data_IF_532745389855
#
_entry.id   IF_532745389855
#
_cell.length_a   1.000
_cell.length_b   1.000
_cell.length_c   1.000
_cell.angle_alpha   90.00
_cell.angle_beta   90.00
_cell.angle_gamma   90.00
#
_symmetry.space_group_name_H-M   'P 1'
#
loop_
_entity.id
_entity.type
_entity.pdbx_description
1 polymer ?
#
# COMPACT_ATOMS: atom_id res chain seq x y z
N UNK A 1 -13.95 21.84 9.08
CA UNK A 1 -12.76 21.07 8.61
C UNK A 1 -12.51 19.54 8.40
N UNK A 2 -12.31 19.29 7.27
CA UNK A 2 -12.21 17.78 7.55
C UNK A 2 -11.73 17.13 8.21
N UNK A 3 -12.39 16.08 8.69
CA UNK A 3 -11.94 15.20 10.02
C UNK A 3 -10.45 14.71 9.77
N UNK A 4 -9.35 14.91 10.54
CA UNK A 4 -8.18 14.79 10.16
C UNK A 4 -7.12 13.38 10.55
N UNK A 5 -8.41 12.60 11.64
CA UNK A 5 -8.00 10.99 11.78
C UNK A 5 -9.59 9.85 11.24
N UNK A 6 -9.09 8.86 10.83
CA UNK A 6 -9.94 7.88 10.29
C UNK A 6 -10.44 7.37 12.08
N UNK A 7 -11.52 6.81 12.13
CA UNK A 7 -12.08 6.25 13.09
C UNK A 7 -11.30 5.05 13.29
N UNK A 8 -10.58 5.15 14.97
CA UNK A 8 -9.81 3.82 15.52
C UNK A 8 -10.96 2.79 15.28
N UNK A 9 -10.33 1.79 14.10
CA UNK A 9 -10.86 0.10 14.04
C UNK A 9 -9.02 -0.45 13.51
N UNK A 10 -9.35 -1.60 14.33
CA UNK A 10 -8.34 -2.55 14.52
C UNK A 10 -8.45 -3.09 13.11
N UNK A 11 -7.07 -3.48 11.79
CA UNK A 11 -7.75 -4.45 10.77
C UNK A 11 -6.28 -5.34 11.01
N UNK A 12 -6.43 -6.37 10.51
CA UNK A 12 -5.85 -7.70 9.94
C UNK A 12 -5.45 -8.09 8.65
N UNK A 13 -4.42 -7.33 7.89
CA UNK A 13 -4.25 -7.61 7.05
C UNK A 13 -4.17 -9.19 6.34
N UNK A 14 -4.80 -9.52 5.04
CA UNK A 14 -4.97 -11.08 5.00
C UNK A 14 -3.71 -11.15 3.56
N UNK A 15 -3.57 -10.20 3.24
CA UNK A 15 -2.19 -10.24 1.79
C UNK A 15 -1.72 -8.84 1.84
N UNK A 16 -0.58 -8.97 1.51
CA UNK A 16 0.29 -7.99 1.17
C UNK A 16 -0.03 -6.75 0.51
N UNK A 17 -1.24 -6.59 -0.61
CA UNK A 17 -1.89 -5.97 -1.23
C UNK A 17 -2.97 -5.00 -0.07
N UNK A 18 -3.27 -5.83 0.40
CA UNK A 18 -4.11 -5.12 1.90
C UNK A 18 -2.66 -4.31 2.79
N UNK A 19 -2.28 -4.97 2.84
CA UNK A 19 -1.25 -4.60 4.14
C UNK A 19 -0.84 -3.31 4.07
N UNK A 20 -0.10 -3.23 2.34
CA UNK A 20 0.13 -1.95 1.58
C UNK A 20 -0.65 -0.43 1.68
N UNK A 21 -2.23 -0.95 1.27
CA UNK A 21 -3.05 -0.30 1.12
C UNK A 21 -3.65 0.38 2.71
N UNK A 22 -3.74 -0.62 3.58
CA UNK A 22 -3.72 0.14 5.10
C UNK A 22 -2.50 0.70 5.63
N UNK A 23 -1.23 0.44 5.70
CA UNK A 23 -0.41 1.41 5.86
C UNK A 23 -0.35 2.56 4.92
N UNK A 24 -0.71 2.64 4.09
CA UNK A 24 -0.58 4.01 2.69
C UNK A 24 -2.13 5.08 2.53
N UNK A 25 -3.23 4.47 2.93
CA UNK A 25 -4.56 4.67 1.97
C UNK A 25 -4.50 6.38 2.57
N UNK A 26 -3.79 6.92 2.58
CA UNK A 26 -3.77 8.53 2.60
C UNK A 26 -2.59 9.01 1.20
N UNK A 27 -1.48 7.95 1.03
CA UNK A 27 -1.03 8.22 -0.25
C UNK A 27 -1.26 8.71 -1.27
N UNK A 28 -0.91 9.88 -1.93
CA UNK A 28 -1.22 10.25 -3.57
C UNK A 28 -0.66 9.52 -4.61
N UNK A 29 0.61 8.76 -4.83
CA UNK A 29 1.26 8.14 -5.34
C UNK A 29 0.35 6.30 -5.73
N UNK A 30 -0.13 6.14 -4.24
CA UNK A 30 -1.12 4.82 -4.10
C UNK A 30 -2.41 4.82 -5.25
N UNK A 31 -2.78 5.64 -4.30
CA UNK A 31 -4.47 6.33 -4.92
C UNK A 31 -4.31 6.23 -6.26
N UNK A 32 -3.42 6.71 -6.82
CA UNK A 32 -3.44 7.27 -8.32
C UNK A 32 -3.07 5.56 -9.18
N UNK A 33 -1.87 4.78 -8.50
CA UNK A 33 -1.95 3.65 -9.41
C UNK A 33 -3.38 2.77 -8.99
N UNK A 34 -4.05 3.12 -7.96
CA UNK A 34 -5.46 2.20 -7.56
C UNK A 34 -6.51 2.58 -8.66
N UNK A 35 -6.14 3.87 -9.08
CA UNK A 35 -7.51 4.30 -9.98
C UNK A 35 -7.02 4.14 -11.78
N UNK A 36 -5.67 3.65 -11.78
CA UNK A 36 -5.37 3.48 -12.83
C UNK A 36 -6.00 2.18 -13.31
N UNK A 37 -6.05 1.22 -11.80
CA UNK A 37 -5.97 -0.18 -12.35
C UNK A 37 -7.17 -0.53 -11.97
N UNK A 38 -8.17 -0.16 -10.71
CA UNK A 38 -9.51 -0.59 -10.29
C UNK A 38 -10.20 1.09 -10.25
N UNK A 39 -9.93 1.76 -11.14
CA UNK A 39 -10.97 2.62 -10.99
C UNK A 39 -12.24 3.31 -10.62
N UNK A 40 -13.37 2.28 -10.98
CA UNK A 40 -14.54 1.75 -10.80
C UNK A 40 -14.94 2.03 -9.22
N UNK A 41 -14.28 1.10 -8.91
CA UNK A 41 -13.75 0.35 -7.17
C UNK A 41 -14.14 1.70 -6.10
N UNK A 42 -12.82 2.09 -6.87
CA UNK A 42 -11.70 3.17 -6.08
C UNK A 42 -13.03 4.64 -5.70
N UNK A 43 -13.33 4.92 -6.98
CA UNK A 43 -14.48 6.19 -7.17
C UNK A 43 -15.63 5.63 -6.03
N UNK A 44 -16.10 4.91 -6.26
CA UNK A 44 -17.19 4.01 -5.51
C UNK A 44 -17.10 4.26 -4.01
N UNK A 45 -15.71 3.80 -3.92
CA UNK A 45 -14.72 3.21 -2.18
C UNK A 45 -14.79 4.89 -1.76
N UNK A 46 -14.12 5.72 -2.52
CA UNK A 46 -14.14 7.36 -1.59
C UNK A 46 -15.54 7.77 -1.47
N UNK A 47 -16.30 7.48 -2.57
CA UNK A 47 -18.00 8.55 -1.85
C UNK A 47 -17.98 9.96 -2.58
N UNK A 48 -19.31 9.94 -2.16
CA UNK A 48 -19.50 11.59 -2.40
C UNK A 48 -20.08 12.50 -1.15
N UNK A 49 -19.34 13.34 -0.45
CA UNK A 49 -17.97 13.76 -0.47
C UNK A 49 -16.75 12.37 -0.64
N UNK A 50 -15.42 12.95 -1.27
CA UNK A 50 -14.54 12.02 -1.01
C UNK A 50 -13.89 11.56 0.25
N UNK A 51 -13.92 10.77 0.65
CA UNK A 51 -13.02 10.38 1.93
C UNK A 51 -12.10 9.29 2.27
N UNK A 52 -10.78 9.52 2.04
CA UNK A 52 -9.98 8.25 1.80
C UNK A 52 -9.72 7.31 2.92
N UNK A 53 -10.32 7.41 4.27
CA UNK A 53 -10.54 6.48 5.24
C UNK A 53 -10.92 5.61 5.08
N UNK A 54 -12.30 5.74 3.65
CA UNK A 54 -13.20 4.66 2.94
C UNK A 54 -12.32 3.33 2.48
N UNK A 55 -11.00 4.19 1.82
CA UNK A 55 -10.37 3.21 1.04
C UNK A 55 -9.65 1.84 2.20
N UNK A 56 -9.03 2.85 3.51
CA UNK A 56 -9.00 1.67 4.56
C UNK A 56 -9.96 0.81 5.03
N UNK A 57 -11.52 1.44 5.04
CA UNK A 57 -12.47 0.48 5.45
C UNK A 57 -12.39 -0.30 4.69
N UNK A 58 -12.08 -0.52 3.77
CA UNK A 58 -13.08 -1.38 2.02
C UNK A 58 -11.38 -2.02 1.89
N UNK A 59 -10.39 -2.26 3.04
CA UNK A 59 -9.40 -2.58 2.20
C UNK A 59 -9.34 -4.06 1.66
N UNK A 60 -10.05 -5.10 2.03
CA UNK A 60 -10.29 -6.57 2.11
C UNK A 60 -10.97 -6.56 0.88
N UNK A 61 -11.80 -5.34 0.38
CA UNK A 61 -12.64 -5.40 -0.72
C UNK A 61 -11.69 -5.52 -2.08
N UNK A 62 -10.49 -3.86 -1.65
CA UNK A 62 -10.17 -3.55 -2.80
C UNK A 62 -9.21 -4.35 -3.13
N UNK A 63 -8.55 -5.07 -1.82
CA UNK A 63 -7.31 -6.86 -2.33
C UNK A 63 -7.93 -7.45 -3.06
N UNK A 64 -9.19 -7.87 -3.11
CA UNK A 64 -9.94 -8.78 -3.92
C UNK A 64 -10.08 -8.62 -4.92
N UNK A 65 -9.85 -7.21 -5.15
CA UNK A 65 -9.93 -6.94 -6.70
C UNK A 65 -9.00 -6.88 -7.50
N UNK A 66 -7.87 -6.13 -6.57
CA UNK A 66 -6.73 -6.43 -7.00
C UNK A 66 -5.75 -7.85 -7.27
N UNK A 67 -6.54 -8.66 -6.75
CA UNK A 67 -6.22 -10.22 -6.54
C UNK A 67 -5.92 -10.67 -8.06
N UNK A 68 -7.20 -10.41 -9.02
CA UNK A 68 -7.71 -10.52 -10.48
C UNK A 68 -6.10 -9.81 -11.20
N UNK A 69 -5.52 -8.65 -11.06
CA UNK A 69 -4.76 -7.50 -11.40
C UNK A 69 -3.83 -7.45 -10.88
N UNK A 70 -3.08 -8.44 -10.30
CA UNK A 70 -1.79 -8.54 -9.57
C UNK A 70 -0.63 -8.01 -10.49
N UNK A 71 -0.43 -8.58 -11.67
CA UNK A 71 0.80 -8.05 -12.47
C UNK A 71 0.45 -6.54 -12.96
N UNK A 72 -0.66 -6.49 -13.38
CA UNK A 72 -0.83 -4.88 -13.67
C UNK A 72 -0.97 -3.98 -12.66
N UNK A 73 -1.55 -4.10 -11.08
CA UNK A 73 -0.94 -3.62 -10.20
C UNK A 73 0.78 -3.05 -9.77
N UNK A 74 1.20 -4.22 -9.65
CA UNK A 74 2.91 -4.21 -9.36
C UNK A 74 3.37 -3.48 -10.39
N UNK A 75 3.26 -3.29 -11.58
CA UNK A 75 3.80 -3.00 -12.94
C UNK A 75 3.23 -1.36 -12.59
N UNK A 76 2.32 -0.97 -12.53
CA UNK A 76 1.90 0.16 -12.40
C UNK A 76 2.47 0.72 -11.38
N UNK A 77 2.92 0.14 -10.17
CA UNK A 77 3.11 0.34 -8.85
C UNK A 77 4.75 0.83 -8.99
N UNK A 78 5.50 0.25 -9.35
CA UNK A 78 6.71 0.56 -9.69
C UNK A 78 7.08 1.08 -10.99
N UNK A 79 6.43 1.11 -11.81
CA UNK A 79 7.00 2.47 -12.69
C UNK A 79 6.42 3.70 -12.23
N UNK A 80 5.62 4.11 -11.01
CA UNK A 80 5.07 5.03 -10.44
C UNK A 80 6.52 5.45 -9.73
N UNK A 81 6.51 4.19 -8.79
CA UNK A 81 7.95 4.78 -8.01
C UNK A 81 8.86 4.95 -8.42
N UNK A 82 9.52 4.57 -9.90
CA UNK A 82 10.63 5.63 -10.39
C UNK A 82 10.25 6.48 -11.44
N UNK A 83 9.29 6.37 -11.58
CA UNK A 83 8.97 7.76 -12.90
C UNK A 83 8.14 8.94 -12.04
N UNK A 84 7.96 9.41 -10.68
CA UNK A 84 7.23 9.85 -10.15
C UNK A 84 8.07 10.39 -9.08
N UNK A 85 7.81 12.35 -8.57
CA UNK A 85 8.66 12.54 -7.35
C UNK A 85 7.65 12.72 -6.37
N UNK A 86 6.42 11.97 -6.58
CA UNK A 86 5.00 11.70 -5.09
C UNK A 86 6.07 11.36 -4.08
N UNK A 87 5.61 11.40 -3.16
CA UNK A 87 5.70 10.85 -1.65
C UNK A 87 5.23 9.49 -2.02
N UNK A 88 6.29 8.49 -1.74
CA UNK A 88 6.55 7.22 -2.31
C UNK A 88 5.60 6.47 -0.54
N UNK A 89 4.81 5.08 -0.90
CA UNK A 89 3.88 4.50 0.10
C UNK A 89 4.77 3.88 0.90
N UNK A 90 5.04 4.24 2.16
CA UNK A 90 5.94 3.21 2.72
C UNK A 90 5.23 1.73 2.55
N UNK A 91 6.51 0.60 3.29
CA UNK A 91 6.68 -0.80 3.22
C UNK A 91 5.59 -1.43 4.37
N UNK A 92 4.56 -2.01 3.96
CA UNK A 92 3.97 -2.92 5.25
C UNK A 92 5.08 -3.19 6.50
N UNK A 93 4.69 -2.88 7.56
CA UNK A 93 5.77 -3.06 8.83
C UNK A 93 5.96 -4.61 9.15
N UNK A 94 6.02 -5.99 8.34
CA UNK A 94 6.28 -7.35 8.55
C UNK A 94 7.11 -7.44 7.18
N UNK A 95 7.00 -6.74 6.45
CA UNK A 95 8.07 -6.65 5.05
C UNK A 95 9.47 -5.64 5.54
N UNK A 96 9.34 -4.61 6.38
CA UNK A 96 10.04 -4.15 6.68
C UNK A 96 11.10 -5.11 7.61
N UNK A 97 10.46 -5.26 9.13
CA UNK A 97 11.02 -5.92 10.01
C UNK A 97 11.73 -7.49 8.82
N UNK A 98 11.21 -8.11 7.92
CA UNK A 98 11.55 -9.15 7.57
C UNK A 98 12.86 -8.79 6.61
N UNK A 99 13.03 -7.90 6.28
CA UNK A 99 14.02 -7.18 5.71
C UNK A 99 15.35 -6.93 6.44
N UNK A 100 15.17 -5.88 7.25
CA UNK A 100 15.73 -6.16 8.96
C UNK A 100 16.30 -7.48 9.34
N UNK A 101 15.62 -8.40 9.71
CA UNK A 101 15.96 -9.53 10.09
C UNK A 101 16.86 -10.68 9.08
N UNK A 102 16.57 -10.28 7.86
CA UNK A 102 17.31 -11.29 6.60
C UNK A 102 18.62 -10.42 6.77
N UNK A 103 18.96 -8.93 6.74
CA UNK A 103 20.04 -8.40 7.02
C UNK A 103 20.59 -8.63 7.96
N UNK A 104 20.41 -8.86 9.22
CA UNK A 104 20.73 -9.04 10.52
C UNK A 104 21.68 -10.77 10.75
N UNK A 105 20.57 -11.53 9.79
CA UNK A 105 21.21 -13.14 9.64
C UNK A 105 22.76 -12.93 8.61
N UNK A 106 22.92 -12.13 7.51
CA UNK A 106 23.55 -12.03 6.49
C UNK A 106 24.51 -11.13 7.12
N UNK A 107 24.78 -10.71 7.94
CA UNK A 107 25.79 -9.84 8.55
C UNK A 107 26.31 -11.30 9.98
N UNK A 108 25.68 -11.78 10.23
CA UNK A 108 25.93 -12.93 11.48
C UNK A 108 26.90 -13.97 10.61
N UNK A 109 26.36 -14.28 9.77
CA UNK A 109 27.14 -15.25 8.94
C UNK A 109 28.08 -15.08 8.35
N UNK A 110 28.64 -13.16 8.23
CA UNK A 110 29.84 -13.01 7.78
C UNK A 110 30.01 -12.27 6.57
N UNK A 111 29.01 -12.45 6.05
CA UNK A 111 28.61 -11.83 4.67
C UNK A 111 28.60 -9.86 4.86
N UNK A 112 29.91 -9.22 4.09
CA UNK A 112 29.81 -8.15 4.54
C UNK A 112 29.14 -7.46 2.99
N UNK A 113 28.47 -6.56 3.10
CA UNK A 113 28.16 -6.42 2.27
C UNK A 113 28.58 -4.58 2.29
N UNK A 114 29.33 -3.78 1.24
CA UNK A 114 29.49 -2.75 0.63
C UNK A 114 28.29 -2.05 0.41
N UNK A 115 28.07 -0.66 0.56
CA UNK A 115 26.79 -0.05 0.41
C UNK A 115 27.13 1.22 -0.22
#
# INVERSE_FOLDING_TARGET
GIPTECPQKTYYATSFEEALILKNYNNDLLLDVLLKVIKKEIIKTLGSPRNVCNIAHNSRQLQKQLARKKSEFSNNLIFSLVTTEQHKPELPDYILKGLEWLTLKLKRDGVIYEI
#
